data_IF_738439005840
#
_entry.id   IF_738439005840
#
_cell.length_a   1.000
_cell.length_b   1.000
_cell.length_c   1.000
_cell.angle_alpha   90.00
_cell.angle_beta   90.00
_cell.angle_gamma   90.00
#
_symmetry.space_group_name_H-M   'P 1'
#
loop_
_entity.id
_entity.type
_entity.pdbx_description
1 polymer ?
#
# COMPACT_ATOMS: atom_id res chain seq x y z
N UNK A 1 -22.98 27.26 12.68
CA UNK A 1 -22.80 26.07 11.51
C UNK A 1 -21.29 25.65 11.49
N UNK A 2 -20.94 24.19 12.15
CA UNK A 2 -19.80 24.08 11.39
C UNK A 2 -19.90 23.88 9.90
N UNK A 3 -18.49 24.62 9.10
CA UNK A 3 -18.90 24.41 7.99
C UNK A 3 -18.26 22.61 7.89
N UNK A 4 -19.23 22.35 7.09
CA UNK A 4 -19.18 20.76 6.42
C UNK A 4 -18.49 20.27 5.39
N UNK A 5 -17.24 19.73 5.60
CA UNK A 5 -15.58 19.23 5.41
C UNK A 5 -16.09 18.36 4.60
N UNK A 6 -15.24 18.40 2.90
CA UNK A 6 -15.44 17.39 2.02
C UNK A 6 -14.21 16.69 2.37
N UNK A 7 -13.95 15.43 2.00
CA UNK A 7 -12.83 14.63 1.68
C UNK A 7 -12.18 14.75 0.15
N UNK A 8 -11.24 15.51 0.23
CA UNK A 8 -10.83 14.93 -1.55
C UNK A 8 -10.00 14.00 -2.00
N UNK A 9 -10.32 12.68 -2.26
CA UNK A 9 -9.80 12.00 -2.48
C UNK A 9 -8.77 11.82 -4.05
N UNK A 10 -7.18 10.99 -3.66
CA UNK A 10 -6.49 11.20 -4.91
C UNK A 10 -6.08 9.80 -4.92
N UNK A 11 -6.20 9.18 -6.60
CA UNK A 11 -5.41 7.75 -6.42
C UNK A 11 -3.87 8.23 -6.65
N UNK A 12 -3.12 7.37 -5.98
CA UNK A 12 -1.42 7.48 -5.76
C UNK A 12 -1.34 5.77 -5.39
N UNK A 13 -0.90 5.25 -6.47
CA UNK A 13 -0.88 3.84 -6.61
C UNK A 13 1.23 3.87 -6.90
N UNK A 14 2.07 5.02 -6.90
CA UNK A 14 3.60 4.65 -6.66
C UNK A 14 3.62 5.22 -5.28
N UNK A 15 3.07 5.50 -4.45
CA UNK A 15 3.11 5.68 -2.99
C UNK A 15 4.42 4.89 -2.54
N UNK A 16 4.35 3.73 -2.42
CA UNK A 16 5.85 2.74 -1.93
C UNK A 16 7.26 3.15 -2.76
N UNK A 17 6.65 3.15 -3.69
CA UNK A 17 8.36 3.65 -4.40
C UNK A 17 8.60 5.59 -4.33
N UNK A 18 7.70 6.45 -3.93
CA UNK A 18 7.40 7.75 -3.71
C UNK A 18 8.14 7.72 -2.52
N UNK A 19 7.69 6.72 -1.10
CA UNK A 19 8.54 6.73 -0.25
C UNK A 19 10.01 6.30 -0.19
N UNK A 20 10.21 5.07 -1.02
CA UNK A 20 11.39 4.69 -1.08
C UNK A 20 12.58 6.06 -1.42
N UNK A 21 12.31 6.47 -2.37
CA UNK A 21 12.92 7.60 -2.86
C UNK A 21 13.01 8.44 -2.22
N UNK A 22 11.92 8.96 -1.54
CA UNK A 22 11.27 10.52 -0.49
C UNK A 22 11.51 10.93 -0.83
N UNK A 23 11.86 11.55 -2.01
CA UNK A 23 11.61 13.36 -2.78
C UNK A 23 10.65 13.92 -3.24
N UNK A 24 10.23 15.49 -2.91
CA UNK A 24 9.19 15.76 -3.45
C UNK A 24 9.25 16.41 -4.98
N UNK A 25 10.47 15.67 -5.44
CA UNK A 25 10.08 15.79 -7.43
C UNK A 25 10.91 14.20 -7.76
N UNK A 26 10.15 13.37 -7.05
CA UNK A 26 10.33 12.30 -7.59
C UNK A 26 9.29 12.12 -8.78
N UNK A 27 9.59 11.58 -10.10
CA UNK A 27 8.54 11.24 -10.57
C UNK A 27 8.82 9.60 -10.80
N UNK A 28 7.54 8.82 -10.68
CA UNK A 28 7.79 7.73 -10.86
C UNK A 28 7.77 7.30 -12.37
N UNK A 29 7.75 5.76 -12.23
CA UNK A 29 7.81 4.82 -13.74
C UNK A 29 6.59 5.57 -14.33
N UNK A 30 6.86 5.17 -15.98
CA UNK A 30 5.71 5.45 -16.84
C UNK A 30 4.71 4.23 -16.57
N UNK A 31 4.87 3.54 -16.12
CA UNK A 31 3.86 2.35 -15.91
C UNK A 31 2.88 2.49 -14.70
N UNK A 32 3.63 3.33 -13.60
CA UNK A 32 2.99 3.48 -12.99
C UNK A 32 2.19 5.03 -12.77
N UNK A 33 2.64 5.93 -13.69
CA UNK A 33 1.89 7.10 -13.73
C UNK A 33 0.86 6.74 -14.50
N UNK A 34 0.93 5.63 -15.35
CA UNK A 34 -0.19 5.38 -16.35
C UNK A 34 -1.25 4.95 -15.65
N UNK A 35 -0.83 3.62 -14.76
CA UNK A 35 -1.68 3.35 -14.01
C UNK A 35 -2.43 4.09 -12.73
N UNK A 36 -1.71 5.49 -12.49
CA UNK A 36 -2.73 6.81 -12.04
C UNK A 36 -3.34 7.35 -12.65
N UNK A 37 -3.33 7.34 -14.05
CA UNK A 37 -4.51 7.52 -15.13
C UNK A 37 -5.82 6.83 -15.15
N UNK A 38 -5.13 6.03 -15.61
CA UNK A 38 -6.01 4.83 -16.10
C UNK A 38 -7.05 4.51 -14.87
N UNK A 39 -6.49 4.46 -13.64
CA UNK A 39 -7.34 4.21 -12.20
C UNK A 39 -7.59 5.45 -11.50
N UNK A 40 -7.44 6.70 -12.34
CA UNK A 40 -7.60 7.98 -11.24
C UNK A 40 -9.38 7.98 -10.70
N UNK A 41 -10.63 7.52 -11.15
CA UNK A 41 -11.57 7.31 -10.96
C UNK A 41 -11.72 5.83 -9.62
N UNK A 42 -10.86 5.46 -9.34
CA UNK A 42 -10.94 4.19 -8.65
C UNK A 42 -11.55 4.32 -6.77
N UNK A 43 -11.32 5.96 -6.68
CA UNK A 43 -11.88 6.14 -5.61
C UNK A 43 -13.55 6.38 -5.44
N UNK A 44 -14.14 6.66 -6.62
CA UNK A 44 -15.31 7.14 -6.66
C UNK A 44 -16.02 5.52 -5.62
N UNK A 45 -15.92 4.31 -5.51
CA UNK A 45 -16.35 2.93 -5.42
C UNK A 45 -16.13 3.21 -3.89
N UNK A 46 -15.31 4.21 -2.99
CA UNK A 46 -15.08 4.06 -1.68
C UNK A 46 -15.42 5.43 -0.83
N UNK A 47 -15.46 6.40 -1.80
CA UNK A 47 -15.78 7.83 -1.33
C UNK A 47 -17.26 7.99 -0.94
N UNK A 48 -17.68 9.10 0.37
CA UNK A 48 -18.51 9.46 0.95
C UNK A 48 -19.52 10.28 -0.54
N UNK A 49 -20.67 10.53 -0.91
CA UNK A 49 -21.24 11.45 -1.46
C UNK A 49 -20.95 12.89 -1.52
N UNK A 50 -20.53 12.65 -0.65
CA UNK A 50 -20.38 14.53 -0.01
C UNK A 50 -18.81 14.65 -0.59
N UNK A 51 -17.98 13.97 -0.47
CA UNK A 51 -16.37 13.57 -1.10
C UNK A 51 -16.35 14.10 -2.09
N UNK A 52 -15.28 14.14 -2.88
CA UNK A 52 -14.67 14.55 -4.03
C UNK A 52 -13.67 13.81 -4.33
N UNK A 53 -13.57 13.45 -5.76
CA UNK A 53 -12.41 12.92 -6.22
C UNK A 53 -12.00 13.45 -7.26
N UNK A 54 -10.35 13.79 -6.85
CA UNK A 54 -9.57 15.13 -7.74
C UNK A 54 -8.95 13.54 -8.95
N UNK A 55 -9.39 13.80 -10.19
CA UNK A 55 -9.16 13.24 -11.25
C UNK A 55 -9.32 14.05 -13.12
N UNK A 56 -8.12 13.98 -13.72
CA UNK A 56 -7.98 14.97 -14.45
C UNK A 56 -8.31 14.08 -16.45
N UNK A 57 -9.54 14.26 -16.67
CA UNK A 57 -9.96 14.12 -18.16
C UNK A 57 -10.93 14.61 -18.36
N UNK A 58 -12.23 14.93 -19.51
CA UNK A 58 -13.07 14.66 -19.99
C UNK A 58 -13.63 13.29 -20.39
N UNK A 59 -13.30 12.07 -20.20
CA UNK A 59 -13.43 10.79 -20.16
C UNK A 59 -13.53 10.44 -19.25
N UNK A 60 -13.36 11.00 -18.21
CA UNK A 60 -13.60 10.39 -16.32
C UNK A 60 -15.20 11.12 -16.00
N UNK A 61 -15.29 12.13 -16.53
CA UNK A 61 -16.50 12.50 -16.77
C UNK A 61 -17.41 12.02 -16.90
N UNK A 62 -17.45 11.68 -18.27
CA UNK A 62 -18.70 10.65 -18.83
C UNK A 62 -18.65 9.80 -18.61
N UNK A 63 -17.37 8.92 -18.18
CA UNK A 63 -17.75 7.54 -17.60
C UNK A 63 -18.45 7.64 -16.10
N UNK A 64 -17.71 8.75 -15.01
CA UNK A 64 -18.93 8.88 -14.34
C UNK A 64 -20.15 9.47 -14.16
N UNK A 65 -20.68 10.18 -14.86
CA UNK A 65 -22.06 10.56 -15.36
C UNK A 65 -22.87 8.98 -15.77
N UNK A 66 -21.93 8.10 -16.42
CA UNK A 66 -23.21 7.12 -17.15
C UNK A 66 -22.94 6.30 -15.57
N UNK A 67 -21.99 6.17 -14.52
CA UNK A 67 -21.85 4.77 -13.64
C UNK A 67 -23.30 6.48 -12.40
N UNK A 68 -23.29 7.70 -12.22
CA UNK A 68 -23.70 8.38 -11.03
C UNK A 68 -25.11 7.80 -11.89
N UNK A 69 -25.82 7.35 -12.82
CA UNK A 69 -27.24 7.09 -13.59
C UNK A 69 -27.97 5.51 -12.59
N UNK A 70 -26.32 4.89 -12.47
CA UNK A 70 -26.64 3.48 -11.46
C UNK A 70 -26.70 3.63 -10.15
N UNK A 71 -25.96 4.29 -9.76
CA UNK A 71 -25.29 4.50 -8.58
C UNK A 71 -25.33 6.23 -7.87
N UNK A 72 -26.77 6.24 -7.66
CA UNK A 72 -27.03 7.74 -7.03
C UNK A 72 -26.24 8.27 -6.01
N UNK A 73 -25.19 7.55 -5.31
CA UNK A 73 -24.38 7.91 -4.29
C UNK A 73 -23.05 7.97 -4.92
N UNK A 74 -22.61 8.00 -5.87
CA UNK A 74 -21.59 8.47 -6.33
C UNK A 74 -20.96 9.51 -6.05
N UNK A 75 -19.60 10.20 -5.63
CA UNK A 75 -18.91 11.28 -5.39
C UNK A 75 -19.02 12.21 -6.61
N UNK A 76 -18.62 13.68 -6.25
CA UNK A 76 -18.46 14.40 -7.36
C UNK A 76 -16.67 14.36 -8.01
N UNK A 77 -17.07 14.91 -9.46
CA UNK A 77 -15.57 15.15 -9.83
C UNK A 77 -14.85 16.32 -9.47
N UNK A 78 -13.52 16.59 -9.07
CA UNK A 78 -13.22 18.00 -8.99
C UNK A 78 -11.81 17.69 -9.59
N UNK A 79 -11.71 18.97 -10.53
CA UNK A 79 -10.24 19.08 -11.38
C UNK A 79 -9.61 19.61 -10.57
N UNK A 80 -7.73 19.84 -10.97
CA UNK A 80 -6.92 20.46 -10.63
C UNK A 80 -7.54 22.07 -10.39
N UNK A 81 -7.56 22.40 -11.22
CA UNK A 81 -8.22 24.37 -11.17
C UNK A 81 -9.13 24.25 -9.93
N UNK A 82 -9.69 23.75 -9.78
CA UNK A 82 -11.24 23.75 -8.77
C UNK A 82 -10.66 23.84 -7.46
N UNK A 83 -9.27 22.88 -7.22
CA UNK A 83 -8.93 22.49 -5.53
C UNK A 83 -8.92 23.87 -5.53
N UNK A 84 -8.22 24.78 -5.50
CA UNK A 84 -7.74 26.34 -5.28
C UNK A 84 -9.17 27.03 -4.50
N UNK A 85 -10.49 27.19 -5.07
CA UNK A 85 -11.50 27.91 -5.04
C UNK A 85 -12.07 27.18 -4.73
N UNK A 86 -12.35 25.49 -3.78
CA UNK A 86 -13.36 24.80 -3.41
C UNK A 86 -13.12 24.99 -2.13
N UNK A 87 -13.94 25.33 -1.07
CA UNK A 87 -13.70 25.58 -0.07
C UNK A 87 -13.85 24.41 1.02
N UNK A 88 -12.87 24.12 2.47
CA UNK A 88 -13.41 23.13 3.37
C UNK A 88 -12.69 21.70 2.40
N UNK A 89 -11.79 21.35 1.76
CA UNK A 89 -11.23 20.31 1.49
C UNK A 89 -10.50 19.57 2.33
N UNK A 90 -10.22 18.63 2.46
CA UNK A 90 -9.14 17.73 3.76
C UNK A 90 -8.91 16.52 2.56
N UNK A 91 -7.32 17.12 2.12
CA UNK A 91 -6.93 15.84 1.07
C UNK A 91 -7.00 14.08 1.68
N UNK A 92 -7.27 13.48 0.99
CA UNK A 92 -6.95 11.87 1.84
C UNK A 92 -6.47 11.30 0.71
N UNK A 93 -5.18 11.39 0.44
CA UNK A 93 -4.41 10.48 -0.86
C UNK A 93 -5.14 8.89 -0.64
N UNK A 94 -4.86 8.55 -1.45
CA UNK A 94 -4.43 6.33 -1.54
C UNK A 94 -3.03 6.31 -0.49
N UNK A 95 -2.21 7.60 -0.48
CA UNK A 95 -1.09 7.14 0.70
C UNK A 95 -0.72 9.00 0.64
N UNK A 96 0.36 9.32 1.45
CA UNK A 96 0.93 10.17 1.67
C UNK A 96 2.21 10.20 1.71
N UNK A 97 3.00 10.98 0.87
CA UNK A 97 4.18 11.08 0.37
C UNK A 97 5.14 12.57 0.27
N UNK A 98 6.02 12.66 0.00
CA UNK A 98 7.04 14.11 -0.27
C UNK A 98 6.30 14.82 -2.12
N UNK A 99 5.83 14.04 -2.59
CA UNK A 99 5.82 14.30 -4.20
C UNK A 99 4.30 14.48 -3.85
N UNK A 100 3.30 13.50 -3.45
CA UNK A 100 1.70 14.30 -3.69
C UNK A 100 1.48 15.35 -2.77
N UNK A 101 2.26 15.37 -1.55
CA UNK A 101 2.44 17.07 -0.80
C UNK A 101 2.57 17.85 -1.36
N UNK A 102 3.94 17.75 -1.92
CA UNK A 102 4.29 19.00 -2.64
C UNK A 102 3.38 19.25 -4.28
N UNK A 103 2.60 18.61 -4.58
CA UNK A 103 1.53 18.53 -5.93
C UNK A 103 0.50 18.94 -5.31
N UNK A 104 -0.19 19.01 -4.48
CA UNK A 104 -1.07 19.48 -3.62
C UNK A 104 -1.46 20.48 -3.12
N UNK A 105 0.08 21.05 -2.70
CA UNK A 105 0.54 22.37 -2.34
C UNK A 105 0.74 23.38 -3.51
N UNK A 106 0.59 22.85 -5.08
CA UNK A 106 0.72 23.76 -6.22
C UNK A 106 -0.32 23.80 -6.95
N UNK A 107 -1.68 22.84 -6.24
CA UNK A 107 -2.83 23.02 -6.34
C UNK A 107 -3.98 24.13 -5.44
N UNK A 108 -3.22 24.97 -4.86
CA UNK A 108 -3.85 25.34 -3.65
C UNK A 108 -4.11 25.09 -2.45
N UNK A 109 -3.99 24.18 -2.35
CA UNK A 109 -4.35 23.62 -0.72
C UNK A 109 -3.30 23.82 0.43
N UNK A 110 -4.33 24.61 1.65
CA UNK A 110 -3.45 25.37 2.56
C UNK A 110 -2.72 23.99 3.19
N UNK A 111 -1.17 24.86 3.44
CA UNK A 111 -0.11 23.79 4.34
C UNK A 111 -0.56 23.39 5.18
N UNK A 112 -1.89 24.18 6.28
CA UNK A 112 -1.79 23.52 7.45
C UNK A 112 -3.50 21.91 7.18
N UNK A 113 -3.60 21.54 6.10
CA UNK A 113 -3.86 20.39 5.46
C UNK A 113 -3.44 19.37 5.00
N UNK A 114 -1.85 19.59 5.23
CA UNK A 114 -1.41 18.33 4.74
C UNK A 114 -0.32 18.28 6.21
N UNK A 115 -0.14 16.73 5.84
CA UNK A 115 0.98 16.41 7.05
C UNK A 115 2.20 17.23 6.95
N UNK A 116 2.83 17.51 8.25
CA UNK A 116 3.75 17.79 8.57
C UNK A 116 5.02 17.49 8.27
N UNK A 117 6.05 17.67 8.71
CA UNK A 117 7.39 16.72 7.98
C UNK A 117 7.74 15.47 9.10
N UNK A 118 7.18 15.77 10.09
CA UNK A 118 7.12 14.66 11.52
C UNK A 118 6.31 13.42 11.41
N UNK A 119 5.12 14.26 10.39
CA UNK A 119 3.90 13.18 10.15
C UNK A 119 4.19 12.14 8.93
N UNK A 120 4.84 13.21 7.87
CA UNK A 120 5.23 12.23 6.62
C UNK A 120 6.56 11.33 7.18
N UNK A 121 7.52 11.96 8.32
CA UNK A 121 8.45 10.87 8.25
C UNK A 121 8.14 9.57 9.16
N UNK A 122 7.36 9.87 9.82
CA UNK A 122 6.41 9.11 10.56
C UNK A 122 5.88 8.09 9.62
N UNK A 123 4.99 8.04 9.10
CA UNK A 123 4.43 7.17 7.47
C UNK A 123 4.82 6.90 7.21
N UNK A 124 6.20 6.95 6.00
CA UNK A 124 7.47 6.66 6.05
C UNK A 124 8.03 5.25 6.99
N UNK A 125 8.14 5.69 8.23
CA UNK A 125 8.68 4.41 8.97
C UNK A 125 8.03 3.45 9.47
N UNK A 126 6.56 3.96 9.59
CA UNK A 126 5.27 2.88 9.61
C UNK A 126 5.42 2.30 8.52
N UNK A 127 5.57 2.80 7.27
CA UNK A 127 5.34 1.84 5.42
C UNK A 127 6.88 0.81 5.81
N UNK A 128 7.40 1.13 6.15
CA UNK A 128 8.87 0.52 6.09
C UNK A 128 8.64 -0.92 7.10
N UNK A 129 8.98 -2.13 6.09
CA UNK A 129 8.89 -3.20 6.45
C UNK A 129 9.71 -3.61 7.80
N UNK A 130 10.53 -2.99 8.26
CA UNK A 130 11.08 -3.04 9.64
C UNK A 130 10.13 -2.78 10.33
N UNK A 131 9.13 -2.54 10.36
CA UNK A 131 8.08 -1.73 11.36
C UNK A 131 7.62 -3.23 11.41
N UNK A 132 6.96 -4.49 10.56
CA UNK A 132 6.12 -5.04 10.66
C UNK A 132 7.47 -6.55 10.81
N UNK A 133 8.99 -6.76 10.80
CA UNK A 133 9.61 -7.51 11.14
C UNK A 133 9.82 -7.42 12.72
N UNK A 134 9.58 -6.46 13.38
CA UNK A 134 9.63 -5.98 14.36
C UNK A 134 8.32 -6.29 15.31
N UNK A 135 7.20 -6.42 14.74
CA UNK A 135 5.93 -6.97 15.28
C UNK A 135 5.59 -8.60 15.37
N UNK A 136 6.24 -8.75 14.24
CA UNK A 136 5.85 -10.41 13.92
C UNK A 136 5.99 -11.25 15.33
N UNK A 137 7.27 -10.95 15.92
CA UNK A 137 7.62 -11.80 17.06
C UNK A 137 6.23 -11.46 18.29
N UNK A 138 5.62 -10.44 18.39
CA UNK A 138 4.87 -10.30 19.46
C UNK A 138 3.15 -10.58 18.64
N UNK A 139 3.45 -11.18 17.74
CA UNK A 139 2.13 -11.66 16.91
C UNK A 139 2.04 -13.46 17.11
N UNK A 140 3.29 -13.85 17.38
CA UNK A 140 3.21 -15.11 17.67
C UNK A 140 2.22 -15.74 19.37
N UNK A 141 0.99 -15.50 18.98
CA UNK A 141 0.21 -15.77 20.12
C UNK A 141 0.13 -17.31 20.95
N UNK A 142 0.15 -18.19 19.58
CA UNK A 142 -0.18 -19.63 20.12
C UNK A 142 1.14 -20.60 18.95
N UNK A 143 0.68 -21.81 19.31
CA UNK A 143 1.00 -22.60 17.77
C UNK A 143 0.49 -22.42 16.41
N UNK A 144 -0.96 -21.87 16.52
CA UNK A 144 -1.61 -21.48 15.17
C UNK A 144 -0.99 -20.07 14.45
N UNK A 145 0.35 -19.75 14.83
CA UNK A 145 0.64 -18.50 14.67
C UNK A 145 2.42 -19.12 13.96
N UNK A 146 2.60 -18.57 12.70
CA UNK A 146 4.15 -18.75 12.64
C UNK A 146 4.99 -17.69 11.73
N UNK A 147 5.71 -18.09 11.09
CA UNK A 147 6.45 -16.97 11.04
C UNK A 147 7.93 -16.37 11.25
N UNK A 148 8.89 -16.49 10.37
CA UNK A 148 10.25 -15.69 10.19
C UNK A 148 10.75 -14.94 9.10
N UNK A 149 11.00 -13.54 10.09
CA UNK A 149 11.23 -12.36 9.36
C UNK A 149 12.75 -11.80 9.74
N UNK A 150 13.57 -11.11 8.97
CA UNK A 150 15.11 -10.79 9.50
C UNK A 150 15.31 -9.31 8.54
N UNK A 151 15.66 -8.22 9.37
CA UNK A 151 15.86 -7.42 8.94
C UNK A 151 17.94 -6.65 8.42
N UNK A 152 18.07 -7.34 7.61
CA UNK A 152 19.64 -7.28 7.53
C UNK A 152 19.98 -5.98 6.46
N UNK A 153 21.15 -5.56 7.31
CA UNK A 153 21.97 -4.10 6.80
C UNK A 153 23.11 -4.84 6.55
N UNK A 154 23.62 -5.73 5.71
CA UNK A 154 24.84 -5.73 5.23
C UNK A 154 24.55 -7.28 3.97
N UNK A 155 25.73 -6.95 3.08
CA UNK A 155 25.35 -7.84 2.34
C UNK A 155 25.78 -9.07 2.36
N UNK A 156 26.92 -9.27 3.52
CA UNK A 156 27.58 -10.56 3.93
C UNK A 156 26.31 -11.28 4.68
N UNK A 157 25.60 -10.71 5.76
CA UNK A 157 24.67 -11.30 6.27
C UNK A 157 23.84 -11.66 5.27
N UNK A 158 23.24 -10.83 4.27
CA UNK A 158 22.32 -11.15 3.36
C UNK A 158 22.61 -12.55 2.30
N UNK A 159 24.15 -12.38 2.09
CA UNK A 159 24.61 -13.41 1.25
C UNK A 159 24.29 -14.93 2.03
N UNK A 160 25.23 -14.99 3.50
CA UNK A 160 24.52 -15.79 4.76
C UNK A 160 23.68 -16.81 4.53
N UNK A 161 22.02 -15.46 4.74
CA UNK A 161 21.04 -16.43 5.07
C UNK A 161 20.75 -16.90 3.72
N UNK A 162 20.74 -16.16 2.23
CA UNK A 162 20.76 -16.72 1.22
C UNK A 162 21.02 -18.24 0.94
N UNK A 163 22.49 -18.25 1.13
CA UNK A 163 23.07 -19.61 0.74
C UNK A 163 22.70 -20.67 1.80
N UNK A 164 22.26 -20.36 3.14
CA UNK A 164 21.80 -21.45 4.07
C UNK A 164 20.27 -21.54 4.15
N UNK A 165 19.96 -21.22 3.07
CA UNK A 165 18.20 -21.51 2.92
C UNK A 165 17.76 -22.04 1.15
N UNK A 166 17.50 -23.42 1.04
CA UNK A 166 16.96 -24.07 -0.52
C UNK A 166 16.16 -22.76 -0.86
N UNK A 167 14.90 -21.76 -0.41
CA UNK A 167 14.83 -21.34 -1.22
C UNK A 167 14.03 -19.92 -0.05
N UNK A 168 14.29 -18.77 -0.92
CA UNK A 168 13.98 -17.59 0.61
C UNK A 168 13.87 -16.46 -0.53
N UNK A 169 12.96 -15.50 0.22
CA UNK A 169 12.19 -14.15 -0.36
C UNK A 169 13.30 -13.09 0.38
N UNK A 170 13.68 -12.06 -0.38
CA UNK A 170 14.38 -10.81 -0.19
C UNK A 170 13.32 -9.79 -0.80
N UNK A 171 13.01 -8.90 0.06
CA UNK A 171 12.34 -7.46 -0.39
C UNK A 171 13.12 -6.61 0.43
N UNK A 172 13.04 -5.62 -0.71
CA UNK A 172 13.23 -3.89 -0.50
C UNK A 172 12.30 -3.64 0.70
N UNK A 173 12.46 -2.69 1.91
CA UNK A 173 11.85 -2.28 3.00
C UNK A 173 11.03 -1.36 2.69
N UNK A 174 10.83 -0.46 1.60
CA UNK A 174 9.61 0.23 0.99
C UNK A 174 9.29 -0.31 -0.75
N UNK A 175 8.43 -1.12 -0.77
CA UNK A 175 8.01 -1.44 -1.91
C UNK A 175 6.86 -2.55 -1.36
N UNK A 176 5.72 -2.39 -3.09
CA UNK A 176 4.58 -2.83 -3.03
C UNK A 176 4.02 -3.65 -4.38
N UNK A 177 2.81 -4.09 -4.34
CA UNK A 177 2.36 -4.73 -5.70
C UNK A 177 3.62 -5.88 -5.99
N UNK A 178 4.39 -6.33 -5.55
CA UNK A 178 5.41 -7.44 -5.70
C UNK A 178 6.43 -7.41 -6.52
N UNK A 179 6.42 -5.69 -6.69
CA UNK A 179 7.95 -5.18 -6.92
C UNK A 179 9.27 -5.48 -6.18
N UNK A 180 10.43 -4.83 -6.03
CA UNK A 180 11.49 -5.08 -4.74
C UNK A 180 11.32 -6.44 -4.57
N UNK A 181 10.81 -7.38 -5.34
CA UNK A 181 10.84 -8.72 -4.48
C UNK A 181 11.86 -9.94 -4.91
N UNK A 182 13.21 -10.35 -4.45
CA UNK A 182 13.73 -11.38 -4.93
C UNK A 182 13.47 -12.84 -4.64
N UNK A 183 13.09 -14.04 -5.55
CA UNK A 183 13.23 -14.91 -4.76
C UNK A 183 14.95 -15.75 -4.92
N UNK A 184 15.05 -16.20 -4.33
CA UNK A 184 16.36 -16.90 -4.36
C UNK A 184 16.32 -17.99 -3.78
N UNK A 185 17.20 -18.92 -4.43
CA UNK A 185 17.28 -20.38 -4.80
C UNK A 185 18.48 -20.76 -4.24
N UNK A 186 19.15 -20.55 -2.71
CA UNK A 186 20.46 -21.01 -2.42
C UNK A 186 21.96 -20.06 -3.22
N UNK A 187 20.86 -19.58 -4.16
CA UNK A 187 22.44 -18.85 -4.74
C UNK A 187 21.90 -17.13 -4.51
N UNK A 188 23.27 -16.44 -4.32
CA UNK A 188 23.35 -14.75 -3.69
C UNK A 188 24.36 -14.96 -5.39
N UNK A 189 23.56 -14.22 -5.93
CA UNK A 189 24.11 -13.77 -7.78
C UNK A 189 24.19 -11.95 -7.29
N UNK A 190 25.80 -12.21 -8.41
CA UNK A 190 25.59 -10.41 -8.84
C UNK A 190 24.64 -9.23 -8.99
N UNK A 191 23.78 -10.09 -9.43
CA UNK A 191 22.42 -9.60 -9.74
C UNK A 191 21.78 -8.84 -8.33
N UNK A 192 21.65 -10.05 -7.66
CA UNK A 192 20.88 -9.83 -6.04
C UNK A 192 22.03 -8.90 -5.04
N UNK A 193 23.04 -8.98 -5.08
CA UNK A 193 24.40 -8.40 -4.99
C UNK A 193 23.71 -6.85 -4.91
N UNK A 194 24.16 -6.89 -6.22
CA UNK A 194 24.03 -5.10 -6.66
C UNK A 194 22.77 -4.66 -5.85
N UNK A 195 21.96 -5.21 -6.11
CA UNK A 195 20.49 -4.65 -5.80
C UNK A 195 20.37 -4.49 -4.45
N UNK A 196 20.93 -5.35 -3.40
CA UNK A 196 20.75 -5.53 -2.21
C UNK A 196 22.10 -4.57 -1.27
N UNK A 197 22.94 -4.19 -2.20
CA UNK A 197 23.57 -3.39 -1.89
C UNK A 197 22.83 -1.57 -1.89
N UNK A 198 22.20 -1.50 -2.97
CA UNK A 198 21.23 -0.60 -3.28
C UNK A 198 20.51 -0.18 -2.28
N UNK A 199 19.59 -1.62 -2.08
CA UNK A 199 18.81 -1.80 -1.09
C UNK A 199 19.02 -0.90 0.19
N UNK A 200 20.11 -1.43 0.95
CA UNK A 200 20.74 -1.15 2.50
C UNK A 200 21.32 0.34 1.98
N UNK A 201 22.27 1.01 1.19
CA UNK A 201 22.95 2.06 0.75
C UNK A 201 21.04 3.33 0.93
N UNK A 202 20.20 2.91 0.48
CA UNK A 202 18.66 3.91 -0.06
C UNK A 202 17.81 3.87 1.05
N UNK A 203 17.66 2.57 1.59
CA UNK A 203 16.19 2.49 2.67
C UNK A 203 17.01 1.46 4.31
N UNK A 204 18.27 1.23 4.15
CA UNK A 204 19.18 0.96 5.54
C UNK A 204 18.94 -0.32 5.33
N UNK A 205 18.41 -1.78 4.94
CA UNK A 205 18.36 -2.64 4.28
C UNK A 205 17.75 -3.68 3.57
N UNK A 206 17.53 -4.94 3.80
CA UNK A 206 16.92 -5.61 3.11
C UNK A 206 15.72 -6.82 4.06
N UNK A 207 14.70 -6.77 3.98
CA UNK A 207 14.14 -7.80 4.25
C UNK A 207 14.24 -9.62 3.85
N UNK A 208 14.77 -10.13 4.66
CA UNK A 208 14.88 -11.66 4.53
C UNK A 208 13.96 -12.79 5.08
N UNK A 209 13.24 -13.34 4.34
CA UNK A 209 12.56 -14.44 4.87
C UNK A 209 12.04 -15.69 4.22
N UNK A 210 12.41 -16.62 5.17
CA UNK A 210 12.22 -18.46 4.04
C UNK A 210 10.98 -18.51 3.74
N UNK A 211 10.86 -19.43 2.75
CA UNK A 211 9.08 -19.77 2.09
C UNK A 211 8.93 -20.85 2.86
N UNK A 212 7.44 -20.72 2.92
CA UNK A 212 7.08 -21.58 3.72
C UNK A 212 5.72 -22.34 2.20
N UNK A 213 5.55 -23.41 3.06
CA UNK A 213 4.44 -24.24 2.62
C UNK A 213 3.17 -23.71 2.04
N UNK A 214 2.92 -22.92 1.42
CA UNK A 214 1.63 -22.27 1.33
C UNK A 214 0.14 -23.16 0.36
N UNK A 215 -0.91 -22.43 1.28
CA UNK A 215 -1.70 -23.48 1.33
C UNK A 215 -2.99 -22.64 0.60
N UNK A 216 -2.78 -21.41 1.29
CA UNK A 216 -3.75 -20.33 0.50
C UNK A 216 -3.23 -19.22 0.63
N UNK A 217 -3.72 -18.21 -0.09
CA UNK A 217 -3.30 -16.58 0.53
C UNK A 217 -4.31 -15.57 0.74
N UNK A 218 -4.53 -15.34 1.98
CA UNK A 218 -5.35 -14.02 2.20
C UNK A 218 -5.11 -13.35 2.75
N UNK A 219 -5.96 -11.69 3.20
CA UNK A 219 -5.57 -10.30 3.85
C UNK A 219 -6.63 -10.00 4.66
N UNK A 220 -6.25 -9.59 5.78
CA UNK A 220 -7.62 -8.88 6.64
C UNK A 220 -7.63 -7.14 6.59
N UNK A 221 -8.42 -7.02 6.06
CA UNK A 221 -8.27 -5.38 6.40
C UNK A 221 -9.26 -4.81 7.55
N UNK A 222 -8.29 -3.46 8.24
CA UNK A 222 -8.57 -3.07 9.32
C UNK A 222 -8.73 -1.28 8.88
N UNK A 223 -9.84 -0.81 9.37
CA UNK A 223 -9.69 0.35 9.48
C UNK A 223 -9.62 1.24 11.31
N UNK A 224 -8.21 2.35 11.05
CA UNK A 224 -8.47 2.75 12.04
C UNK A 224 -8.24 4.28 11.82
N UNK A 225 -9.61 4.70 13.06
CA UNK A 225 -10.14 5.56 13.01
C UNK A 225 -9.48 7.38 13.26
N UNK A 226 -8.07 6.57 14.09
CA UNK A 226 -7.61 7.90 14.71
C UNK A 226 -7.58 8.27 16.13
N UNK A 227 -8.90 7.87 16.74
CA UNK A 227 -9.36 7.84 18.41
C UNK A 227 -8.69 7.09 18.70
N UNK A 228 -8.03 5.76 18.22
CA UNK A 228 -7.58 4.47 19.14
C UNK A 228 -8.39 3.29 18.65
N UNK A 229 -9.78 3.91 17.97
CA UNK A 229 -10.39 2.69 17.71
C UNK A 229 -9.97 2.25 16.05
N UNK A 230 -10.32 0.63 16.21
CA UNK A 230 -9.75 -0.11 15.15
C UNK A 230 -11.17 -1.32 14.70
N UNK A 231 -11.56 -0.91 13.62
CA UNK A 231 -12.20 -2.27 13.05
C UNK A 231 -12.19 -2.73 11.81
N UNK A 232 -12.76 -4.24 12.14
CA UNK A 232 -12.07 -4.86 10.68
C UNK A 232 -13.21 -4.92 9.70
N UNK A 233 -12.67 -4.56 8.63
CA UNK A 233 -13.36 -4.25 7.13
C UNK A 233 -13.62 -5.70 6.50
N UNK A 234 -13.10 -6.13 6.71
CA UNK A 234 -13.30 -7.65 5.95
C UNK A 234 -11.90 -7.97 4.88
N UNK A 235 -12.00 -9.41 4.95
CA UNK A 235 -11.15 -10.45 4.04
C UNK A 235 -11.10 -9.56 2.50
N UNK A 236 -9.63 -10.29 2.46
CA UNK A 236 -9.54 -10.47 0.93
C UNK A 236 -9.07 -12.03 0.64
N UNK A 237 -9.72 -12.87 -0.11
CA UNK A 237 -8.80 -14.15 -0.60
C UNK A 237 -8.57 -14.21 -2.32
N UNK A 238 -7.36 -14.48 -2.15
CA UNK A 238 -6.35 -14.37 -2.97
C UNK A 238 -6.04 -15.51 -3.21
N UNK A 239 -5.75 -15.74 -5.19
CA UNK A 239 -4.04 -16.97 -5.89
C UNK A 239 -3.27 -15.90 -6.00
N UNK A 240 -2.06 -16.13 -5.61
CA UNK A 240 -0.69 -15.86 -5.72
C UNK A 240 0.20 -17.23 -6.61
N UNK A 241 0.90 -17.12 -7.84
CA UNK A 241 1.71 -18.18 -8.23
C UNK A 241 2.78 -18.91 -7.55
N UNK A 242 3.22 -19.65 -7.98
CA UNK A 242 4.42 -20.36 -7.29
C UNK A 242 5.64 -19.34 -7.03
N UNK A 243 5.49 -18.70 -8.29
CA UNK A 243 6.57 -17.25 -7.80
C UNK A 243 5.92 -16.18 -7.78
N UNK A 244 5.09 -16.53 -6.71
CA UNK A 244 4.22 -14.79 -5.55
C UNK A 244 4.20 -14.01 -6.56
N UNK A 245 3.58 -14.54 -8.27
CA UNK A 245 2.66 -13.23 -9.13
C UNK A 245 1.57 -13.07 -9.11
N UNK A 246 0.61 -12.17 -8.19
CA UNK A 246 -1.03 -12.18 -7.86
C UNK A 246 -1.80 -12.75 -9.57
N UNK A 247 -2.65 -13.47 -9.38
CA UNK A 247 -3.45 -14.10 -10.01
C UNK A 247 -4.93 -13.59 -10.32
N UNK A 248 -5.56 -13.56 -8.76
CA UNK A 248 -6.80 -13.17 -8.84
C UNK A 248 -7.38 -13.09 -7.65
N UNK A 249 -8.36 -12.57 -7.56
CA UNK A 249 -9.21 -12.26 -6.39
C UNK A 249 -10.58 -13.75 -6.28
N UNK A 250 -10.77 -13.73 -5.28
CA UNK A 250 -12.29 -14.35 -5.11
C UNK A 250 -13.42 -13.53 -4.27
N UNK A 251 -14.05 -13.09 -5.11
CA UNK A 251 -15.34 -12.64 -4.54
C UNK A 251 -16.15 -13.45 -3.88
N UNK A 252 -15.89 -13.65 -2.53
CA UNK A 252 -16.89 -13.92 -1.68
C UNK A 252 -17.41 -12.93 -0.36
N UNK A 253 -18.25 -13.49 0.40
CA UNK A 253 -19.15 -13.22 1.66
C UNK A 253 -17.32 -13.47 2.71
N UNK A 254 -17.62 -12.60 3.65
CA UNK A 254 -16.65 -12.48 5.01
C UNK A 254 -16.70 -13.85 5.50
N UNK A 255 -18.03 -14.89 5.67
CA UNK A 255 -18.68 -15.60 6.20
C UNK A 255 -18.51 -17.11 5.68
N UNK A 256 -18.04 -16.96 4.16
CA UNK A 256 -17.60 -17.99 3.63
C UNK A 256 -16.22 -17.92 3.43
N UNK A 257 -15.35 -16.91 3.62
CA UNK A 257 -13.81 -16.94 3.55
C UNK A 257 -13.28 -17.37 4.71
N UNK A 258 -14.17 -17.18 5.94
CA UNK A 258 -13.51 -17.64 7.32
C UNK A 258 -13.76 -19.24 7.06
N UNK A 259 -15.49 -19.78 6.66
CA UNK A 259 -15.54 -21.00 6.70
C UNK A 259 -14.32 -21.85 5.94
N UNK A 260 -13.60 -21.20 5.11
CA UNK A 260 -13.03 -22.01 3.87
C UNK A 260 -11.72 -22.01 4.73
N UNK A 261 -10.98 -20.46 5.48
CA UNK A 261 -9.51 -20.49 6.56
C UNK A 261 -10.13 -21.47 7.34
N UNK A 262 -11.28 -21.48 8.32
CA UNK A 262 -11.41 -22.94 9.07
C UNK A 262 -11.18 -24.32 9.12
N UNK A 263 -10.67 -24.66 7.70
CA UNK A 263 -10.45 -25.89 7.16
C UNK A 263 -8.58 -26.22 7.30
N UNK A 264 -7.81 -25.00 7.75
CA UNK A 264 -6.58 -24.92 8.05
C UNK A 264 -5.96 -24.63 9.58
N UNK A 265 -6.65 -23.63 9.70
CA UNK A 265 -6.98 -22.57 11.37
C UNK A 265 -7.79 -22.82 12.38
N UNK A 266 -8.24 -22.60 13.26
CA UNK A 266 -9.14 -22.64 14.10
C UNK A 266 -9.43 -21.49 14.36
N UNK A 267 -11.24 -20.70 14.20
CA UNK A 267 -11.68 -19.80 14.36
C UNK A 267 -11.44 -18.49 15.12
N UNK A 268 -11.24 -19.68 16.63
CA UNK A 268 -10.71 -19.19 17.58
C UNK A 268 -9.61 -19.56 18.67
N UNK A 269 -8.64 -19.03 18.97
CA UNK A 269 -7.25 -19.32 19.32
C UNK A 269 -6.97 -20.23 20.35
#
# INVERSE_FOLDING_TARGET
>A
MKANTSALHLFNPAHDLSLANYSPTYMPPASACRLSVDLSLLPVWYAHPEDAVLASSFHNLHFLEEKQALFLELPHLLMEPEVATTPNLVPVPWGWNPAVHKYLLSLGVPSEMLPNKAQLAAIRTQSHRLFAVNLLPALQLNDNFCGESFYLTNTSDIRHFVENHETCLLKAPLSGSGKGLNWCRNVYTSVINRWSEHAVNRQGGVVAEPIYNKVADFAMLFHAAGDGNVSFAGYSLFRTRANGVYESNMLLPDELIERRLTNYVPLEA
#
